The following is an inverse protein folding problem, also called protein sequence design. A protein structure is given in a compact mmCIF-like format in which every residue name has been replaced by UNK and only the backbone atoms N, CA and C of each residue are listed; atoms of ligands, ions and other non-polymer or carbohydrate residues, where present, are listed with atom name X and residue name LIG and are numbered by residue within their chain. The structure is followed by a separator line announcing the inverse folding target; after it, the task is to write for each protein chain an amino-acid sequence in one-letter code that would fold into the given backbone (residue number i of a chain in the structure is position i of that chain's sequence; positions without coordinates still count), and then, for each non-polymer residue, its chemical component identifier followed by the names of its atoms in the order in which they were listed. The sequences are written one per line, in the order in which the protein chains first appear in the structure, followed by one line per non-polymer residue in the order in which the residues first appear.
data_IF_012571355642
#
_entry.id   IF_012571355642
#
_cell.length_a   1.000
_cell.length_b   1.000
_cell.length_c   1.000
_cell.angle_alpha   90.00
_cell.angle_beta   90.00
_cell.angle_gamma   90.00
#
_symmetry.space_group_name_H-M   'P 1'
#
loop_
_entity.id
_entity.type
_entity.pdbx_description
1 polymer ?
#
# COMPACT_ATOMS: atom_id res chain seq x y z
N UNK A 1 -13.93 -6.52 -16.84
CA UNK A 1 -14.27 -7.08 -15.74
C UNK A 1 -15.63 -6.65 -14.72
N UNK A 2 -16.56 -7.77 -14.20
CA UNK A 2 -16.84 -7.14 -12.89
C UNK A 2 -16.76 -7.95 -11.52
N UNK A 3 -17.23 -7.40 -10.20
CA UNK A 3 -17.15 -7.91 -9.38
C UNK A 3 -18.04 -9.54 -9.44
N UNK A 4 -17.47 -10.46 -8.47
CA UNK A 4 -18.48 -11.53 -8.47
C UNK A 4 -19.24 -11.45 -6.84
N UNK A 5 -19.65 -10.62 -5.80
CA UNK A 5 -19.78 -10.00 -5.21
C UNK A 5 -19.65 -8.78 -4.64
N UNK A 6 -20.84 -8.22 -4.49
CA UNK A 6 -21.09 -6.65 -4.38
C UNK A 6 -22.00 -6.77 -2.84
N UNK A 7 -21.45 -5.76 -1.62
CA UNK A 7 -22.29 -5.47 -0.93
C UNK A 7 -23.74 -4.78 -1.65
N UNK A 8 -23.38 -3.48 -2.02
CA UNK A 8 -24.95 -2.71 -2.58
C UNK A 8 -25.15 -2.46 -4.39
N UNK A 9 -23.85 -3.00 -4.83
CA UNK A 9 -23.69 -2.81 -6.17
C UNK A 9 -23.86 -1.14 -6.61
N UNK A 10 -23.86 -1.38 -8.02
CA UNK A 10 -23.18 0.30 -8.70
C UNK A 10 -21.99 0.61 -9.04
N UNK A 11 -21.56 1.22 -9.72
CA UNK A 11 -20.60 1.74 -10.68
C UNK A 11 -19.38 1.93 -9.56
N UNK A 12 -19.58 2.68 -8.46
CA UNK A 12 -18.76 3.19 -7.73
C UNK A 12 -17.98 2.06 -6.81
N UNK A 13 -19.00 1.22 -6.63
CA UNK A 13 -18.14 -0.21 -5.94
C UNK A 13 -17.69 -1.11 -6.78
N UNK A 14 -17.92 -1.01 -8.18
CA UNK A 14 -17.18 -2.04 -9.27
C UNK A 14 -16.12 -1.72 -9.31
N UNK A 15 -16.05 0.13 -9.81
CA UNK A 15 -14.70 0.77 -9.96
C UNK A 15 -14.10 0.40 -8.71
N UNK A 16 -14.05 1.13 -7.83
CA UNK A 16 -13.52 1.56 -6.63
C UNK A 16 -12.84 -0.14 -6.52
N UNK A 17 -12.92 -1.36 -6.75
CA UNK A 17 -12.32 -2.37 -6.65
C UNK A 17 -11.57 -2.93 -7.24
N UNK A 18 -12.29 -2.88 -8.81
CA UNK A 18 -11.49 -2.65 -9.98
C UNK A 18 -9.95 -2.27 -9.89
N UNK A 19 -10.45 -1.20 -10.02
CA UNK A 19 -8.98 -0.10 -9.96
C UNK A 19 -7.84 -0.90 -8.91
N UNK A 20 -8.46 -0.97 -7.85
CA UNK A 20 -7.17 -1.55 -6.83
C UNK A 20 -6.70 -3.42 -7.61
N UNK A 21 -7.56 -4.05 -8.06
CA UNK A 21 -7.36 -5.18 -8.75
C UNK A 21 -6.53 -4.77 -10.13
N UNK A 22 -6.84 -3.97 -10.78
CA UNK A 22 -5.94 -3.35 -12.02
C UNK A 22 -4.41 -2.80 -11.13
N UNK A 23 -4.43 -2.17 -10.54
CA UNK A 23 -3.33 -1.98 -9.95
C UNK A 23 -2.17 -3.23 -9.82
N UNK A 24 -2.83 -4.03 -8.92
CA UNK A 24 -1.97 -5.40 -8.02
C UNK A 24 -1.94 -6.17 -9.72
N UNK A 25 -2.76 -6.40 -10.51
CA UNK A 25 -2.74 -7.30 -12.02
C UNK A 25 -1.52 -6.23 -12.40
N UNK A 26 -1.00 -5.17 -12.38
CA UNK A 26 0.15 -4.36 -12.77
C UNK A 26 1.67 -4.90 -11.98
N UNK A 27 1.15 -4.59 -11.64
CA UNK A 27 2.64 -4.97 -9.94
C UNK A 27 3.51 -6.27 -10.64
N UNK A 28 3.14 -7.45 -10.91
CA UNK A 28 3.62 -8.36 -11.19
C UNK A 28 4.79 -8.60 -11.42
N UNK A 29 5.33 -7.37 -12.79
CA UNK A 29 6.39 -7.21 -13.28
C UNK A 29 7.46 -6.38 -12.36
N UNK A 30 7.21 -5.66 -11.46
CA UNK A 30 8.11 -5.39 -10.55
C UNK A 30 8.36 -5.71 -9.69
N UNK A 31 7.44 -6.81 -9.16
CA UNK A 31 7.47 -7.86 -7.78
C UNK A 31 8.80 -9.26 -8.52
N UNK A 32 8.66 -9.15 -9.87
CA UNK A 32 9.68 -10.15 -10.71
C UNK A 32 11.30 -9.64 -10.58
N UNK A 33 11.43 -8.24 -11.04
CA UNK A 33 11.99 -7.32 -11.36
C UNK A 33 13.12 -7.16 -9.59
N UNK A 34 12.58 -7.30 -8.83
CA UNK A 34 13.40 -7.41 -7.16
C UNK A 34 13.73 -8.44 -7.25
N UNK A 35 13.46 -9.72 -7.71
CA UNK A 35 14.26 -11.01 -7.98
C UNK A 35 15.64 -10.95 -8.56
N UNK A 36 15.48 -10.41 -9.48
CA UNK A 36 16.41 -10.24 -10.67
C UNK A 36 17.79 -9.11 -10.12
N UNK A 37 16.94 -8.29 -9.70
CA UNK A 37 17.78 -7.20 -9.04
C UNK A 37 18.63 -7.63 -8.01
N UNK A 38 17.86 -8.81 -7.29
CA UNK A 38 19.12 -9.19 -5.71
C UNK A 38 19.41 -10.13 -6.06
N UNK A 39 19.62 -10.80 -6.95
CA UNK A 39 20.08 -11.84 -7.61
C UNK A 39 21.80 -10.97 -8.53
N UNK A 40 21.18 -10.10 -8.98
CA UNK A 40 22.45 -8.95 -9.83
C UNK A 40 23.54 -8.63 -8.83
N UNK A 41 22.78 -8.25 -7.98
CA UNK A 41 23.64 -7.42 -6.84
C UNK A 41 25.04 -8.29 -6.23
N UNK A 42 24.05 -9.47 -6.30
CA UNK A 42 25.11 -11.13 -5.78
C UNK A 42 26.19 -11.30 -6.63
N UNK A 43 25.83 -11.38 -7.78
CA UNK A 43 26.45 -11.40 -9.52
C UNK A 43 27.59 -10.27 -9.75
N UNK A 44 27.43 -8.82 -9.50
CA UNK A 44 27.89 -7.56 -9.25
C UNK A 44 27.66 -7.16 -10.65
N UNK A 45 26.36 -7.02 -11.69
CA UNK A 45 26.31 -6.77 -12.13
C UNK A 45 25.28 -5.66 -12.62
N UNK A 46 25.50 -4.08 -12.63
CA UNK A 46 25.29 -2.88 -12.57
C UNK A 46 24.36 -2.64 -13.53
N UNK A 47 24.47 -3.32 -14.58
CA UNK A 47 23.79 -2.92 -15.28
C UNK A 47 22.34 -3.36 -15.51
N UNK A 48 22.26 -4.47 -14.90
CA UNK A 48 21.26 -5.45 -15.03
C UNK A 48 20.64 -4.50 -14.00
N UNK A 49 21.14 -4.44 -12.83
CA UNK A 49 20.17 -3.69 -11.40
C UNK A 49 19.78 -2.71 -11.94
N UNK A 50 19.99 -1.71 -12.89
CA UNK A 50 19.51 -0.26 -13.79
C UNK A 50 18.55 -0.97 -14.23
N UNK A 51 18.50 -2.14 -14.65
CA UNK A 51 17.49 -2.05 -16.38
C UNK A 51 16.17 -2.80 -14.92
N UNK A 52 16.49 -3.20 -14.24
CA UNK A 52 15.14 -3.99 -13.17
C UNK A 52 14.63 -2.47 -12.29
N UNK A 53 15.78 -1.75 -11.66
CA UNK A 53 15.40 -0.60 -11.04
C UNK A 53 14.35 0.43 -12.47
N UNK A 54 14.89 1.04 -13.18
CA UNK A 54 14.28 1.13 -14.36
C UNK A 54 12.89 0.06 -14.75
N UNK A 55 12.91 -0.64 -14.76
CA UNK A 55 11.27 -1.60 -14.66
C UNK A 55 10.03 -1.35 -13.28
N UNK A 56 11.02 -1.28 -12.60
CA UNK A 56 10.26 -0.58 -11.29
C UNK A 56 9.40 0.65 -11.22
N UNK A 57 10.47 1.32 -11.50
CA UNK A 57 9.97 2.45 -12.42
C UNK A 57 8.90 2.92 -13.35
N UNK A 58 9.02 2.23 -14.00
CA UNK A 58 8.06 2.08 -15.12
C UNK A 58 7.03 1.53 -14.67
N UNK A 59 6.84 0.47 -13.97
CA UNK A 59 5.66 -0.74 -13.42
C UNK A 59 5.03 0.37 -12.62
N UNK A 60 5.77 1.62 -11.64
CA UNK A 60 4.86 2.68 -10.59
C UNK A 60 4.38 3.25 -11.49
N UNK A 61 5.03 3.59 -12.64
CA UNK A 61 4.00 4.68 -13.34
C UNK A 61 2.66 4.37 -13.81
N UNK A 62 2.75 3.45 -14.26
CA UNK A 62 1.95 2.32 -14.77
C UNK A 62 0.63 1.72 -14.05
N UNK A 63 1.15 1.79 -12.48
CA UNK A 63 0.13 1.61 -11.23
C UNK A 63 -0.40 3.11 -10.95
N UNK A 64 0.50 4.67 -11.27
CA UNK A 64 -0.15 5.42 -10.96
C UNK A 64 -0.99 5.85 -11.64
N UNK A 65 -0.93 5.62 -13.22
CA UNK A 65 -1.85 5.76 -14.79
C UNK A 65 -2.89 5.10 -14.32
N UNK A 66 -3.29 4.26 -13.74
CA UNK A 66 -4.86 3.05 -13.30
C UNK A 66 -5.07 4.01 -11.98
N UNK A 67 -4.26 4.52 -10.90
CA UNK A 67 -5.17 5.40 -9.82
C UNK A 67 -5.38 6.35 -10.36
N UNK A 68 -4.66 6.79 -11.33
CA UNK A 68 -5.51 8.46 -11.20
C UNK A 68 -6.93 8.50 -12.92
N UNK A 69 -7.26 7.52 -12.22
CA UNK A 69 -8.63 6.97 -13.21
C UNK A 69 -9.60 6.32 -12.28
N UNK A 70 -9.61 6.64 -10.91
CA UNK A 70 -10.35 6.63 -9.32
C UNK A 70 -11.29 7.19 -9.81
N UNK A 71 -11.27 8.71 -10.36
CA UNK A 71 -12.55 9.78 -10.34
C UNK A 71 -13.41 9.11 -11.76
N UNK A 72 -12.67 8.31 -12.70
CA UNK A 72 -13.79 8.58 -13.90
C UNK A 72 -15.33 7.57 -13.56
N UNK A 73 -15.24 6.55 -12.60
CA UNK A 73 -16.58 6.10 -12.01
C UNK A 73 -16.64 6.12 -10.81
N UNK A 74 -15.75 6.53 -9.89
CA UNK A 74 -15.90 6.60 -8.39
C UNK A 74 -16.49 7.97 -7.99
N UNK A 75 -18.16 8.34 -7.40
CA UNK A 75 -17.86 9.54 -6.96
C UNK A 75 -17.25 9.27 -5.84
N UNK A 76 -16.55 10.54 -5.02
CA UNK A 76 -16.19 10.73 -3.90
C UNK A 76 -17.34 10.84 -2.73
N UNK A 77 -18.50 11.11 -3.10
CA UNK A 77 -19.82 11.34 -2.17
C UNK A 77 -20.68 10.03 -2.23
N UNK A 78 -20.45 9.02 -3.32
CA UNK A 78 -21.25 7.44 -3.19
C UNK A 78 -20.52 6.89 -2.67
N UNK A 79 -18.73 7.11 -2.66
CA UNK A 79 -17.99 5.91 -2.00
C UNK A 79 -18.06 6.33 -0.58
N UNK A 80 -17.87 7.23 -0.51
CA UNK A 80 -18.12 8.12 1.14
C UNK A 80 -19.13 7.42 1.61
N UNK A 81 -20.59 7.38 0.97
CA UNK A 81 -21.65 6.60 1.96
C UNK A 81 -22.50 5.76 1.64
N UNK A 82 -22.34 5.11 0.76
CA UNK A 82 -22.64 3.82 -0.23
C UNK A 82 -21.33 2.27 0.40
N UNK A 83 -19.78 2.80 -0.04
CA UNK A 83 -19.23 2.20 -0.66
C UNK A 83 -18.55 1.51 0.88
N UNK A 84 -17.81 2.65 1.48
CA UNK A 84 -16.73 2.96 2.69
C UNK A 84 -17.38 2.08 3.86
N UNK A 85 -18.76 2.29 4.50
CA UNK A 85 -19.52 1.28 5.35
C UNK A 85 -19.20 0.00 5.32
N UNK A 86 -19.39 -0.50 4.06
CA UNK A 86 -19.29 -2.00 4.27
C UNK A 86 -17.77 -2.51 4.21
N UNK A 87 -16.78 -1.92 3.97
CA UNK A 87 -15.59 -2.04 4.48
C UNK A 87 -14.68 -1.61 5.67
N UNK A 88 -15.66 -1.32 6.80
CA UNK A 88 -15.21 -0.86 8.34
C UNK A 88 -15.09 -2.24 8.69
N UNK A 89 -14.18 -2.70 9.44
CA UNK A 89 -14.15 -3.59 11.09
C UNK A 89 -14.63 -3.02 11.82
N UNK A 90 -14.08 -4.11 13.14
CA UNK A 90 -14.82 -3.53 14.34
C UNK A 90 -14.14 -3.36 15.41
N UNK A 91 -12.48 -3.23 14.63
CA UNK A 91 -11.10 -2.70 15.54
C UNK A 91 -11.34 -1.18 15.94
N UNK A 92 -11.92 -0.69 17.00
CA UNK A 92 -11.96 0.49 17.61
C UNK A 92 -13.07 1.35 16.70
N UNK A 93 -13.96 0.38 16.68
CA UNK A 93 -15.47 1.16 15.87
C UNK A 93 -15.87 1.28 16.83
N UNK A 94 -16.65 2.65 16.98
CA UNK A 94 -17.88 3.01 17.98
C UNK A 94 -18.59 2.68 17.97
N UNK A 95 -19.05 2.02 17.00
CA UNK A 95 -20.41 1.04 17.44
C UNK A 95 -19.80 -0.60 17.79
N UNK A 96 -19.24 -0.64 18.12
CA UNK A 96 -18.86 -2.36 18.54
C UNK A 96 -17.24 -1.75 19.25
N UNK A 97 -17.61 -1.35 20.42
CA UNK A 97 -16.68 -0.87 21.38
C UNK A 97 -15.65 -2.27 21.95
N UNK A 98 -16.14 -3.25 21.80
CA UNK A 98 -15.79 -4.50 22.89
C UNK A 98 -15.22 -5.45 21.25
N UNK A 99 -15.90 -4.74 20.02
CA UNK A 99 -15.51 -5.96 19.12
C UNK A 99 -16.79 -6.46 18.28
N UNK A 100 -16.66 -7.81 17.71
CA UNK A 100 -17.36 -8.39 17.06
C UNK A 100 -17.38 -9.84 18.29
N UNK A 101 -18.56 -10.80 18.60
CA UNK A 101 -19.17 -12.04 19.00
C UNK A 101 -18.82 -13.06 17.97
N UNK A 102 -18.07 -13.92 17.35
CA UNK A 102 -17.76 -15.35 16.69
C UNK A 102 -18.29 -16.18 17.00
N UNK A 103 -19.94 -16.44 16.89
CA UNK A 103 -20.74 -17.27 17.96
C UNK A 103 -20.64 -18.79 17.39
N UNK A 104 -20.03 -20.09 17.99
CA UNK A 104 -19.53 -21.48 17.47
C UNK A 104 -18.31 -21.54 16.70
N UNK A 105 -17.21 -20.52 17.31
CA UNK A 105 -15.69 -20.48 16.76
C UNK A 105 -15.15 -20.54 18.01
N UNK A 106 -14.46 -21.95 18.16
CA UNK A 106 -14.22 -22.64 19.43
C UNK A 106 -12.89 -22.02 19.68
N UNK A 107 -11.85 -21.51 18.93
CA UNK A 107 -10.82 -20.69 18.91
C UNK A 107 -10.95 -19.34 19.66
N UNK A 108 -12.32 -18.43 19.72
CA UNK A 108 -12.76 -17.49 20.30
C UNK A 108 -12.99 -17.42 21.32
N UNK A 109 -13.62 -19.13 22.32
CA UNK A 109 -14.08 -19.21 23.09
C UNK A 109 -15.07 -18.08 23.67
N UNK A 110 -16.01 -17.69 22.86
CA UNK A 110 -17.17 -16.34 22.71
C UNK A 110 -16.65 -15.23 23.46
N UNK A 111 -15.41 -14.66 23.02
CA UNK A 111 -14.62 -13.38 23.16
C UNK A 111 -14.75 -12.75 22.06
N UNK A 112 -15.11 -11.35 22.39
CA UNK A 112 -15.35 -10.35 21.43
C UNK A 112 -13.93 -10.23 20.25
N UNK A 113 -13.80 -10.60 19.20
CA UNK A 113 -12.60 -10.20 18.74
C UNK A 113 -12.54 -9.34 17.69
N UNK A 114 -11.52 -8.46 17.82
CA UNK A 114 -11.33 -6.45 17.27
C UNK A 114 -10.35 -6.95 15.89
N UNK A 115 -10.90 -7.07 14.53
CA UNK A 115 -10.10 -7.23 13.13
C UNK A 115 -10.53 -5.80 12.48
N UNK A 116 -9.59 -5.32 11.75
CA UNK A 116 -9.36 -4.43 11.34
C UNK A 116 -10.44 -4.43 9.78
N UNK A 117 -10.57 -3.35 9.52
CA UNK A 117 -11.75 -3.01 8.10
C UNK A 117 -10.55 -3.43 6.68
N UNK A 118 -10.60 -2.72 5.58
CA UNK A 118 -10.07 -3.35 4.55
C UNK A 118 -9.38 -1.87 4.69
N UNK A 119 -8.05 -1.89 4.00
CA UNK A 119 -7.14 -0.74 3.45
C UNK A 119 -6.87 -1.44 2.91
N UNK A 120 -5.76 -0.22 2.24
CA UNK A 120 -4.47 -0.33 1.08
C UNK A 120 -3.10 -0.49 1.66
N UNK A 121 -2.94 -0.68 2.97
CA UNK A 121 -2.05 -0.76 3.86
C UNK A 121 -2.16 -2.61 3.76
N UNK A 122 -2.76 -3.12 3.40
CA UNK A 122 -3.14 -4.72 3.73
C UNK A 122 -2.51 -5.53 1.99
N UNK A 123 -2.30 -4.47 0.97
CA UNK A 123 -1.99 -4.66 -0.21
C UNK A 123 -0.35 -4.98 0.12
N UNK A 124 0.60 -6.48 -0.56
CA UNK A 124 2.01 -6.47 -0.49
C UNK A 124 2.88 -5.83 -1.37
N UNK A 125 1.77 -4.72 -1.89
CA UNK A 125 3.15 -4.11 -3.18
C UNK A 125 4.43 -3.37 -2.77
N UNK A 126 3.58 -1.97 -2.19
CA UNK A 126 4.23 -1.01 -1.95
C UNK A 126 5.27 -1.58 -0.41
N UNK A 127 4.55 -2.44 0.40
CA UNK A 127 6.02 -3.05 1.39
C UNK A 127 7.32 -3.80 0.90
N UNK A 128 6.71 -4.00 -0.24
CA UNK A 128 7.64 -5.44 -1.00
C UNK A 128 8.49 -4.06 -1.65
N UNK A 129 8.23 -2.83 -2.39
CA UNK A 129 9.14 -2.40 -3.45
C UNK A 129 9.64 -0.93 -2.02
N UNK A 130 9.20 -1.26 -0.63
CA UNK A 130 10.10 -0.08 0.13
C UNK A 130 11.01 -1.72 0.47
N UNK A 131 11.09 -2.48 1.09
CA UNK A 131 11.95 -3.49 1.60
C UNK A 131 13.01 -2.92 0.33
N UNK A 132 12.89 -3.51 -1.31
CA UNK A 132 14.08 -4.42 -2.12
C UNK A 132 14.44 -2.56 -2.73
N UNK A 133 13.92 -1.01 -2.24
CA UNK A 133 14.45 -0.39 -2.60
C UNK A 133 15.53 0.66 -1.11
N UNK A 134 15.05 -0.18 -0.16
CA UNK A 134 15.43 0.10 1.78
C UNK A 134 14.74 0.95 1.78
N UNK A 135 13.56 1.27 1.32
CA UNK A 135 12.96 3.01 2.46
C UNK A 135 12.24 2.22 3.56
N UNK A 136 12.98 2.85 4.86
CA UNK A 136 12.46 2.70 6.11
C UNK A 136 11.50 3.78 6.65
N UNK A 137 10.57 3.10 7.20
CA UNK A 137 9.79 4.12 8.30
C UNK A 137 10.42 3.98 9.73
N UNK A 138 9.94 5.55 10.09
CA UNK A 138 10.65 5.61 12.00
C UNK A 138 9.69 4.81 12.69
N UNK A 139 10.48 4.13 13.78
CA UNK A 139 9.83 3.04 15.10
C UNK A 139 9.01 3.92 15.69
N UNK A 140 7.61 3.93 14.89
CA UNK A 140 5.99 3.94 16.24
C UNK A 140 5.16 4.00 15.90
N UNK A 141 4.20 4.40 16.28
CA UNK A 141 2.52 3.77 15.96
C UNK A 141 2.19 3.17 15.11
N UNK A 142 2.83 4.01 13.53
CA UNK A 142 2.55 4.01 12.08
C UNK A 142 3.25 2.70 11.82
N UNK A 143 4.17 2.62 12.75
CA UNK A 143 5.29 1.23 11.58
C UNK A 143 4.48 0.10 12.68
N UNK A 144 3.99 0.11 13.81
CA UNK A 144 3.81 -1.16 14.38
C UNK A 144 2.35 -1.41 13.61
N UNK A 145 1.52 -0.45 13.24
CA UNK A 145 -0.04 -0.33 12.19
C UNK A 145 0.57 -1.26 11.29
N UNK A 146 1.66 -0.46 10.35
CA UNK A 146 1.78 -1.67 8.87
C UNK A 146 2.67 -2.87 8.97
N UNK A 147 3.24 -3.22 10.72
CA UNK A 147 3.53 -4.70 10.80
C UNK A 147 2.22 -5.47 10.98
N UNK A 148 1.22 -4.83 11.73
CA UNK A 148 -0.39 -5.40 12.00
C UNK A 148 -0.97 -5.90 10.45
N UNK A 149 -0.82 -5.00 9.82
CA UNK A 149 -1.70 -5.02 8.54
C UNK A 149 -0.84 -5.96 7.29
N UNK A 150 0.68 -7.00 7.77
CA UNK A 150 0.96 -7.74 7.28
C UNK A 150 0.18 -9.39 7.65
N UNK A 151 -0.27 -8.95 9.03
CA UNK A 151 -0.91 -10.10 9.56
C UNK A 151 -2.37 -10.51 8.74
N UNK A 152 -2.78 -9.51 8.53
CA UNK A 152 -3.63 -9.65 6.98
C UNK A 152 -3.50 -9.98 5.53
N UNK A 153 -1.90 -10.58 4.88
CA UNK A 153 -1.51 -10.58 3.98
C UNK A 153 -1.77 -12.42 4.21
N UNK A 154 -1.92 -12.71 3.28
CA UNK A 154 -1.94 -14.41 2.51
C UNK A 154 0.05 -14.56 3.06
N UNK A 155 0.34 -15.73 3.76
CA UNK A 155 1.11 -16.05 4.01
C UNK A 155 2.40 -16.31 3.36
N UNK A 156 2.41 -16.10 1.94
CA UNK A 156 3.12 -16.99 1.12
C UNK A 156 3.84 -15.04 0.12
N UNK A 157 2.68 -13.99 0.82
CA UNK A 157 2.99 -12.49 0.39
C UNK A 157 3.58 -12.15 1.34
N UNK A 158 3.19 -12.59 2.92
CA UNK A 158 4.11 -11.96 3.89
C UNK A 158 5.80 -12.42 3.73
N UNK A 159 5.49 -13.84 3.44
CA UNK A 159 7.57 -14.28 3.32
C UNK A 159 7.61 -13.85 2.08
N UNK A 160 7.41 -14.12 1.30
CA UNK A 160 8.02 -12.82 -0.41
C UNK A 160 8.70 -11.70 0.64
N UNK A 161 7.62 -10.61 0.82
CA UNK A 161 8.24 -8.99 1.65
C UNK A 161 9.69 -9.84 2.62
N UNK A 162 9.43 -10.32 3.74
CA UNK A 162 10.60 -10.77 4.69
C UNK A 162 11.69 -11.46 3.65
N UNK A 163 11.38 -11.81 2.81
CA UNK A 163 12.32 -13.20 1.73
C UNK A 163 13.54 -11.57 1.32
N UNK A 164 12.93 -10.50 0.58
CA UNK A 164 13.65 -9.54 0.51
C UNK A 164 13.86 -8.37 0.99
N UNK A 165 13.44 -7.91 2.21
CA UNK A 165 13.79 -7.51 3.51
C UNK A 165 14.98 -8.11 3.79
N UNK A 166 15.28 -9.66 4.24
CA UNK A 166 16.60 -9.90 4.59
C UNK A 166 17.86 -10.43 2.88
N UNK A 167 17.11 -10.12 1.72
CA UNK A 167 17.78 -10.48 0.80
C UNK A 167 19.14 -9.16 0.85
N UNK A 168 19.73 -9.52 -0.33
CA UNK A 168 20.92 -8.68 -0.46
C UNK A 168 20.32 -7.48 -0.73
N UNK A 169 21.19 -6.26 -0.21
CA UNK A 169 20.57 -4.84 -0.75
C UNK A 169 20.84 -4.27 -1.75
N UNK A 170 19.93 -3.40 -2.45
CA UNK A 170 20.02 -3.17 -3.62
C UNK A 170 20.19 -1.37 -3.49
N UNK A 171 20.10 -0.95 -2.33
CA UNK A 171 20.42 0.55 -1.83
C UNK A 171 22.01 0.36 -1.63
N UNK A 172 22.09 -0.16 -0.72
CA UNK A 172 23.91 0.07 -0.35
C UNK A 172 24.32 -0.40 -1.40
N UNK A 173 23.80 -1.30 -2.54
CA UNK A 173 24.72 -1.35 -3.95
C UNK A 173 24.95 -0.29 -4.82
N UNK A 174 23.59 0.38 -4.87
CA UNK A 174 23.53 1.51 -5.53
C UNK A 174 24.34 2.39 -4.69
N UNK A 175 24.54 2.85 -3.66
CA UNK A 175 25.06 3.94 -2.70
C UNK A 175 26.44 3.54 -3.08
N UNK A 176 26.91 2.24 -3.26
CA UNK A 176 28.29 1.92 -3.29
C UNK A 176 29.40 2.47 -4.76
N UNK A 177 28.24 2.58 -5.46
CA UNK A 177 28.36 2.51 -7.24
C UNK A 177 28.20 3.79 -8.02
N UNK A 178 27.67 4.65 -6.86
CA UNK A 178 27.11 5.96 -7.53
C UNK A 178 27.75 7.15 -7.85
N UNK A 179 28.59 7.11 -7.53
CA UNK A 179 29.66 7.64 -8.17
C UNK A 179 30.39 7.28 -9.59
N UNK A 180 30.54 6.32 -9.89
CA UNK A 180 30.98 5.77 -11.02
C UNK A 180 29.72 5.62 -12.14
N UNK A 181 28.35 5.49 -11.28
CA UNK A 181 27.86 4.85 -12.27
C UNK A 181 26.08 5.83 -12.09
N UNK A 182 26.42 7.15 -12.53
CA UNK A 182 25.19 8.08 -12.34
C UNK A 182 23.74 7.23 -12.83
N UNK A 183 24.12 6.64 -13.92
CA UNK A 183 22.49 5.67 -14.21
C UNK A 183 22.09 5.04 -13.47
N UNK A 184 22.68 4.15 -12.41
CA UNK A 184 22.27 3.36 -11.39
C UNK A 184 21.68 4.28 -10.81
N UNK A 185 22.14 5.19 -10.02
CA UNK A 185 21.72 6.12 -8.88
C UNK A 185 20.61 6.80 -9.32
N UNK A 186 20.31 7.30 -10.51
CA UNK A 186 19.70 7.51 -11.44
C UNK A 186 17.97 7.17 -11.33
N UNK A 187 18.20 5.46 -11.96
CA UNK A 187 17.47 4.45 -12.23
C UNK A 187 16.56 4.29 -10.90
N UNK A 188 17.60 4.09 -9.91
CA UNK A 188 17.17 3.94 -8.42
C UNK A 188 16.41 5.37 -7.64
N UNK A 189 16.72 6.30 -8.27
CA UNK A 189 15.87 7.69 -7.69
C UNK A 189 14.66 7.76 -8.55
N UNK A 190 14.58 7.10 -9.72
CA UNK A 190 13.38 7.33 -10.84
C UNK A 190 11.85 6.13 -9.69
N UNK A 191 12.34 4.91 -9.35
CA UNK A 191 12.04 4.25 -8.81
C UNK A 191 11.13 4.50 -7.33
N UNK A 192 12.24 5.72 -6.23
CA UNK A 192 11.32 6.06 -5.05
C UNK A 192 10.70 6.92 -5.46
N UNK A 193 11.02 8.14 -6.27
CA UNK A 193 10.51 8.97 -6.93
C UNK A 193 8.62 8.37 -7.43
N UNK A 194 8.77 7.10 -8.22
CA UNK A 194 7.62 6.71 -8.52
C UNK A 194 6.35 6.41 -7.22
N UNK A 195 7.19 5.86 -6.08
CA UNK A 195 6.57 5.60 -5.00
C UNK A 195 5.93 6.77 -4.16
N UNK A 196 6.57 7.93 -4.38
CA UNK A 196 6.21 9.29 -3.74
C UNK A 196 5.38 9.53 -4.71
N UNK A 197 5.11 9.83 -5.88
CA UNK A 197 4.03 10.14 -6.61
C UNK A 197 2.95 9.47 -6.43
N UNK A 198 2.51 7.63 -6.35
CA UNK A 198 1.96 7.16 -5.57
C UNK A 198 1.40 7.60 -4.33
N UNK A 199 2.16 7.63 -3.64
CA UNK A 199 1.51 8.13 -2.07
C UNK A 199 0.69 9.54 -1.85
N UNK A 200 1.57 10.17 -2.87
CA UNK A 200 1.50 11.74 -2.99
C UNK A 200 -0.38 11.65 -3.40
N UNK A 201 -0.85 10.99 -4.76
CA UNK A 201 -1.94 10.65 -5.05
C UNK A 201 -2.83 10.05 -4.22
N UNK A 202 -2.80 9.06 -3.31
CA UNK A 202 -3.10 8.45 -2.77
C UNK A 202 -3.58 9.27 -1.58
N UNK A 203 -2.70 10.24 -0.91
CA UNK A 203 -3.00 10.96 0.06
C UNK A 203 -4.24 12.44 -0.29
N UNK A 204 -3.89 12.71 -1.95
CA UNK A 204 -5.08 13.60 -1.90
C UNK A 204 -6.71 12.88 -2.24
N UNK A 205 -6.35 11.60 -3.04
CA UNK A 205 -7.77 11.10 -2.57
C UNK A 205 -8.22 10.39 -1.21
N UNK A 206 -7.41 10.16 -0.54
CA UNK A 206 -7.87 9.99 0.96
C UNK A 206 -8.47 11.45 1.49
N UNK A 207 -8.02 12.97 1.33
CA UNK A 207 -8.72 14.13 1.56
C UNK A 207 -10.05 13.93 1.22
N UNK A 208 -10.29 13.89 -0.70
CA UNK A 208 -11.38 13.97 -0.99
C UNK A 208 -12.33 13.17 -1.05
N UNK A 209 -11.96 12.07 -0.97
CA UNK A 209 -13.22 10.88 -0.86
C UNK A 209 -13.20 10.52 0.80
N UNK A 210 -12.80 11.43 1.72
CA UNK A 210 -13.10 10.80 2.77
C UNK A 210 -13.05 12.33 3.82
N UNK A 211 -11.97 12.84 3.82
CA UNK A 211 -12.21 14.14 4.49
C UNK A 211 -13.27 15.37 4.08
N UNK A 212 -12.75 15.53 2.62
CA UNK A 212 -13.93 16.32 2.29
C UNK A 212 -15.38 16.48 2.57
N UNK A 213 -15.91 14.89 2.87
CA UNK A 213 -17.08 14.16 2.46
C UNK A 213 -17.67 14.10 3.58
N UNK A 214 -16.89 14.55 5.12
CA UNK A 214 -17.69 14.64 6.41
C UNK A 214 -17.85 15.44 6.91
N UNK A 215 -19.20 14.83 7.22
CA UNK A 215 -20.64 15.50 7.71
C UNK A 215 -21.11 15.45 8.69
N UNK A 216 -20.31 14.76 9.49
CA UNK A 216 -20.47 14.78 11.48
C UNK A 216 -21.58 13.11 11.10
N UNK A 217 -21.83 12.10 10.37
CA UNK A 217 -22.43 10.79 10.53
C UNK A 217 -21.74 9.63 11.74
N UNK A 218 -22.59 9.35 12.75
CA UNK A 218 -22.38 7.95 13.72
C UNK A 218 -21.76 7.08 12.58
N UNK A 219 -21.95 6.72 11.69
CA UNK A 219 -21.59 5.35 10.74
C UNK A 219 -21.12 4.95 9.68
N UNK A 220 -19.75 6.24 9.47
CA UNK A 220 -19.05 6.59 8.74
C UNK A 220 -17.70 7.28 9.64
N UNK A 221 -16.96 7.02 10.41
CA UNK A 221 -15.93 7.36 11.11
C UNK A 221 -15.58 8.21 10.44
N UNK A 222 -14.64 9.74 10.92
CA UNK A 222 -14.07 10.40 9.98
C UNK A 222 -12.48 10.48 9.95
N UNK A 223 -12.15 10.56 12.05
CA UNK A 223 -11.18 10.50 12.49
C UNK A 223 -10.49 9.43 12.32
N UNK A 224 -10.87 8.54 11.94
CA UNK A 224 -10.27 6.70 11.43
C UNK A 224 -10.78 6.73 10.65
N UNK A 225 -9.51 5.95 9.67
CA UNK A 225 -9.82 5.50 8.41
C UNK A 225 -10.59 3.84 8.47
N UNK A 226 -10.47 3.09 7.52
CA UNK A 226 -11.14 2.04 7.79
C UNK A 226 -10.71 1.04 8.73
N UNK A 227 -9.30 1.17 8.36
CA UNK A 227 -8.28 0.41 9.21
C UNK A 227 -8.32 0.77 10.53
N UNK A 228 -8.86 1.44 11.50
CA UNK A 228 -8.47 2.29 12.34
C UNK A 228 -7.46 3.14 12.73
N UNK A 229 -6.79 3.56 11.50
CA UNK A 229 -5.81 4.95 12.04
C UNK A 229 -6.44 6.40 12.13
N UNK A 230 -5.94 7.67 12.29
CA UNK A 230 -5.51 8.95 11.74
C UNK A 230 -4.73 8.90 10.34
N UNK A 231 -5.37 8.60 9.55
CA UNK A 231 -4.48 7.80 8.27
C UNK A 231 -3.71 9.55 7.71
N UNK A 232 -4.45 10.57 7.56
CA UNK A 232 -3.69 11.92 6.70
C UNK A 232 -2.38 11.77 7.38
N UNK A 233 -1.97 12.35 8.74
CA UNK A 233 -0.81 12.33 9.08
C UNK A 233 0.58 11.18 8.73
N UNK A 234 -0.64 10.10 8.85
CA UNK A 234 0.36 8.96 8.60
C UNK A 234 0.73 8.65 7.12
N UNK A 235 0.04 9.05 6.40
CA UNK A 235 0.34 9.46 4.69
C UNK A 235 0.98 10.40 4.18
N UNK A 236 0.61 11.41 5.06
CA UNK A 236 2.05 12.47 4.50
C UNK A 236 3.21 12.24 5.45
N UNK A 237 3.78 11.32 6.79
CA UNK A 237 4.33 10.97 6.99
C UNK A 237 5.66 10.27 6.23
N UNK A 238 4.58 9.12 5.34
CA UNK A 238 5.44 7.95 4.55
C UNK A 238 5.71 8.31 3.53
N UNK A 239 5.01 9.42 2.62
CA UNK A 239 5.92 9.94 1.48
C UNK A 239 6.78 11.37 1.93
N UNK A 240 6.57 11.83 3.11
CA UNK A 240 8.41 12.47 3.40
C UNK A 240 9.36 11.32 3.58
N UNK A 241 9.33 10.59 4.40
CA UNK A 241 10.09 9.38 4.66
C UNK A 241 10.62 8.72 3.18
N UNK A 242 9.54 8.38 1.91
CA UNK A 242 10.23 8.09 0.89
C UNK A 242 10.95 9.38 0.16
N UNK A 243 10.54 9.78 0.06
CA UNK A 243 11.55 10.96 -0.54
C UNK A 243 12.77 11.07 -0.05
N UNK A 244 13.11 11.18 1.50
CA UNK A 244 14.36 11.10 2.13
C UNK A 244 15.52 9.90 1.83
N UNK A 245 15.17 8.75 0.95
CA UNK A 245 15.33 8.24 0.54
C UNK A 245 16.49 7.76 -0.50
N UNK A 246 15.85 8.93 -1.34
CA UNK A 246 16.57 9.42 -2.90
C UNK A 246 18.28 9.62 -2.68
N UNK A 247 18.81 9.18 -3.38
CA UNK A 247 20.44 9.49 -3.37
C UNK A 247 20.89 10.58 -4.07
N UNK A 248 21.89 11.02 -3.82
CA UNK A 248 22.41 12.58 -4.11
C UNK A 248 23.67 11.75 -5.08
#
# INVERSE_FOLDING_TARGET
MVLLQNFLGGQDEEWFVVIHVAIEAKAGRALAAIITAQHAVVDHQPEIVTEELATIAQTLGAMHDILLRMPDACDPYVYFRRVRPYIHGWANHPSLPAGMIYEGVEDYGGIAQNFRGETGAQSSIIPALDAVLGIVHAEDILRRYLREMRDYMPPRHRAFIETVEAGPSVRDYVLRHRGARPGLRDAYNAAVDGIELFRSTHLEYARNYIVKQSQGGKRNPTDVGTGGTPFVPYLKKHRAETHAHKIG
#
